data_IF_088762538806
#
_entry.id   IF_088762538806
#
_cell.length_a   1.000
_cell.length_b   1.000
_cell.length_c   1.000
_cell.angle_alpha   90.00
_cell.angle_beta   90.00
_cell.angle_gamma   90.00
#
_symmetry.space_group_name_H-M   'P 1'
#
loop_
_entity.id
_entity.type
_entity.pdbx_description
1 polymer ?
#
# COMPACT_ATOMS: atom_id res chain seq x y z
N UNK A 1 24.37 -50.46 -3.59
CA UNK A 1 24.55 -50.07 -4.98
C UNK A 1 23.97 -48.47 -5.46
N UNK A 2 25.56 -47.99 -5.98
CA UNK A 2 24.74 -46.78 -6.65
C UNK A 2 24.51 -45.39 -6.32
N UNK A 3 24.94 -44.23 -5.09
CA UNK A 3 24.64 -43.06 -4.66
C UNK A 3 24.93 -42.06 -6.12
N UNK A 4 23.43 -41.38 -6.89
CA UNK A 4 23.50 -40.26 -8.05
C UNK A 4 23.98 -39.18 -7.58
N UNK A 5 24.78 -38.18 -8.21
CA UNK A 5 25.25 -37.76 -7.91
C UNK A 5 24.45 -36.29 -9.12
N UNK A 6 24.37 -35.10 -8.41
CA UNK A 6 24.51 -33.62 -9.37
C UNK A 6 24.46 -32.41 -8.85
N UNK A 7 25.87 -32.06 -8.84
CA UNK A 7 25.34 -31.00 -8.02
C UNK A 7 25.73 -29.68 -8.98
N UNK A 8 25.12 -28.80 -8.70
CA UNK A 8 24.71 -27.07 -9.64
C UNK A 8 26.17 -26.44 -10.10
N UNK A 9 26.25 -25.71 -11.05
CA UNK A 9 27.58 -25.00 -11.08
C UNK A 9 26.79 -23.97 -11.67
N UNK A 10 26.52 -23.06 -11.09
CA UNK A 10 25.83 -21.31 -11.28
C UNK A 10 27.00 -20.95 -11.85
N UNK A 11 27.04 -19.98 -12.69
CA UNK A 11 27.89 -19.04 -13.42
C UNK A 11 27.04 -17.56 -13.37
N UNK A 12 27.45 -16.61 -12.72
CA UNK A 12 26.72 -15.33 -13.16
C UNK A 12 27.79 -14.35 -13.26
N UNK A 13 27.49 -13.50 -14.05
CA UNK A 13 28.31 -12.46 -14.92
C UNK A 13 27.16 -11.64 -15.32
N UNK A 14 26.73 -10.16 -14.13
CA UNK A 14 25.92 -9.32 -14.62
C UNK A 14 26.72 -8.20 -14.39
N UNK A 15 27.28 -7.29 -15.79
CA UNK A 15 27.61 -5.99 -15.37
C UNK A 15 27.39 -5.70 -16.93
N UNK A 16 26.48 -4.41 -16.88
CA UNK A 16 27.00 -2.84 -17.81
C UNK A 16 26.10 -2.18 -17.03
N UNK A 17 26.81 -0.86 -16.58
CA UNK A 17 25.89 0.41 -15.62
C UNK A 17 26.18 1.02 -16.90
N UNK A 18 25.06 2.15 -17.23
CA UNK A 18 24.63 3.35 -18.28
C UNK A 18 24.35 4.27 -17.37
N UNK A 19 25.40 5.14 -17.19
CA UNK A 19 24.69 6.82 -16.31
C UNK A 19 24.04 7.46 -16.60
N UNK A 20 22.76 7.65 -16.20
CA UNK A 20 21.82 9.10 -16.82
C UNK A 20 22.58 10.16 -16.24
N UNK A 21 23.47 11.37 -17.23
CA UNK A 21 23.60 12.91 -16.73
C UNK A 21 22.14 13.42 -16.88
N UNK A 22 21.93 13.87 -15.59
CA UNK A 22 20.63 15.07 -16.02
C UNK A 22 21.39 16.30 -16.12
N UNK A 23 21.37 17.06 -17.51
CA UNK A 23 21.27 18.14 -18.13
C UNK A 23 20.31 18.97 -16.87
N UNK A 24 20.86 20.22 -15.77
CA UNK A 24 20.47 21.16 -15.04
C UNK A 24 20.10 22.16 -16.08
N UNK A 25 19.21 22.25 -16.22
CA UNK A 25 18.56 23.40 -17.08
C UNK A 25 17.96 24.45 -16.17
N UNK A 26 18.90 25.59 -16.45
CA UNK A 26 18.44 27.11 -15.36
C UNK A 26 16.68 27.90 -15.41
N UNK A 27 16.46 28.00 -14.66
CA UNK A 27 14.91 28.43 -14.84
C UNK A 27 15.03 30.00 -15.51
N UNK A 28 14.02 30.17 -16.11
CA UNK A 28 14.04 31.77 -16.68
C UNK A 28 14.28 32.71 -16.05
N UNK A 29 13.87 33.98 -16.09
CA UNK A 29 13.65 35.28 -15.44
C UNK A 29 12.47 35.48 -14.85
N UNK A 30 11.66 35.75 -13.96
CA UNK A 30 10.95 35.96 -14.20
C UNK A 30 10.30 37.18 -14.49
N UNK A 31 9.18 37.43 -15.37
CA UNK A 31 8.58 38.67 -15.98
C UNK A 31 7.29 39.07 -14.64
N UNK A 32 7.50 40.40 -14.72
CA UNK A 32 6.32 41.06 -13.33
C UNK A 32 4.78 40.86 -13.63
N UNK A 33 4.21 40.21 -12.80
CA UNK A 33 2.70 39.89 -13.13
C UNK A 33 1.95 40.78 -12.25
N UNK A 34 1.26 41.42 -12.51
CA UNK A 34 0.08 42.19 -12.19
C UNK A 34 -1.05 41.58 -12.55
N UNK A 35 -2.01 41.71 -11.34
CA UNK A 35 -3.10 41.45 -11.53
C UNK A 35 -3.80 40.58 -9.67
N UNK A 36 -4.65 40.82 -9.22
CA UNK A 36 -4.78 40.76 -7.95
C UNK A 36 -6.15 38.98 -8.04
N UNK A 37 -6.03 38.18 -6.81
CA UNK A 37 -6.85 37.07 -6.36
C UNK A 37 -6.38 36.56 -5.20
N UNK A 38 -7.10 35.99 -4.27
CA UNK A 38 -7.13 36.16 -2.92
C UNK A 38 -6.02 34.99 -2.76
N UNK A 39 -4.84 35.37 -1.56
CA UNK A 39 -4.23 34.61 -1.26
C UNK A 39 -4.23 33.00 -0.62
N UNK A 40 -4.23 32.34 -1.76
CA UNK A 40 -4.01 30.81 -0.86
C UNK A 40 -2.86 30.61 -0.65
N UNK A 41 -2.43 29.67 0.57
CA UNK A 41 -1.20 30.01 1.31
C UNK A 41 -0.20 28.13 0.28
N UNK A 42 0.63 28.92 -0.59
CA UNK A 42 1.16 27.92 -1.10
C UNK A 42 2.59 27.54 -0.39
N UNK A 43 2.54 27.30 1.03
CA UNK A 43 3.86 27.02 2.11
C UNK A 43 3.30 25.22 1.42
N UNK A 44 4.70 24.27 1.99
CA UNK A 44 4.60 23.31 2.01
C UNK A 44 3.96 22.73 3.56
N UNK A 45 3.23 21.68 3.48
CA UNK A 45 2.75 21.48 4.90
C UNK A 45 3.43 21.33 6.10
N UNK A 46 3.21 21.67 7.29
CA UNK A 46 4.30 22.07 8.16
C UNK A 46 4.65 20.14 8.68
N UNK A 47 5.80 20.05 8.66
CA UNK A 47 5.85 18.50 9.33
C UNK A 47 5.76 18.74 10.33
N UNK A 48 4.21 17.77 10.70
CA UNK A 48 3.59 17.19 12.22
C UNK A 48 2.42 17.08 11.97
N UNK A 49 1.73 17.54 11.21
CA UNK A 49 0.13 18.17 10.96
C UNK A 49 -0.44 17.19 10.04
N UNK A 50 -0.12 16.21 10.31
CA UNK A 50 -1.88 15.16 9.75
C UNK A 50 -2.51 15.45 10.87
N UNK A 51 -3.63 15.62 10.68
CA UNK A 51 -4.53 15.42 11.48
C UNK A 51 -4.90 14.15 12.54
N UNK A 52 -5.69 14.47 13.13
CA UNK A 52 -5.82 12.67 14.08
C UNK A 52 -5.90 12.10 12.55
N UNK A 53 -5.27 11.06 12.55
CA UNK A 53 -5.20 9.71 11.60
C UNK A 53 -6.31 8.94 12.26
N UNK A 54 -7.19 8.41 11.43
CA UNK A 54 -8.45 7.43 12.20
C UNK A 54 -8.12 6.08 13.22
N UNK A 55 -8.62 5.64 13.73
CA UNK A 55 -8.23 4.20 14.19
C UNK A 55 -7.61 3.32 13.31
N UNK A 56 -8.09 2.92 12.19
CA UNK A 56 -7.34 2.64 11.08
C UNK A 56 -5.68 2.99 10.93
N UNK A 57 -5.64 3.87 10.94
CA UNK A 57 -4.13 4.16 10.67
C UNK A 57 -3.35 4.05 12.08
N UNK A 58 -3.34 4.25 13.02
CA UNK A 58 -3.21 3.81 14.21
C UNK A 58 -2.59 2.21 14.24
N UNK A 59 -3.78 1.55 13.56
CA UNK A 59 -3.19 -0.02 13.97
C UNK A 59 -2.69 -0.54 12.60
N UNK A 60 -1.90 0.44 11.80
CA UNK A 60 -1.53 0.15 10.14
C UNK A 60 0.15 0.89 10.67
N UNK A 61 -0.03 1.95 11.31
CA UNK A 61 1.09 2.47 11.91
C UNK A 61 1.77 1.38 12.83
N UNK A 62 1.08 0.45 13.96
CA UNK A 62 1.75 -0.46 15.19
C UNK A 62 2.23 -1.39 13.81
N UNK A 63 1.31 -1.84 13.25
CA UNK A 63 2.04 -3.16 12.47
C UNK A 63 3.11 -3.28 11.31
N UNK A 64 2.81 -2.14 11.08
CA UNK A 64 4.62 -1.45 10.19
C UNK A 64 5.03 -1.36 11.11
N UNK A 65 5.10 -0.57 12.42
CA UNK A 65 6.28 -1.08 13.54
C UNK A 65 6.63 -2.02 13.95
N UNK A 66 5.54 -3.06 14.44
CA UNK A 66 6.02 -4.51 15.03
C UNK A 66 6.63 -5.18 13.38
N UNK A 67 6.22 -5.20 12.47
CA UNK A 67 6.87 -5.63 11.08
C UNK A 67 8.67 -5.05 11.63
N UNK A 68 9.04 -4.28 11.65
CA UNK A 68 10.22 -3.38 11.49
C UNK A 68 11.03 -4.39 12.60
N UNK A 69 10.50 -4.07 13.88
CA UNK A 69 10.48 -4.71 15.05
C UNK A 69 11.04 -6.75 14.96
N UNK A 70 10.13 -7.12 14.16
CA UNK A 70 10.64 -8.81 13.83
C UNK A 70 11.51 -8.39 13.18
N UNK A 71 11.81 -8.06 11.79
CA UNK A 71 12.91 -8.11 11.03
C UNK A 71 14.07 -7.89 11.60
N UNK A 72 14.44 -6.41 12.45
CA UNK A 72 15.64 -6.32 13.60
C UNK A 72 15.60 -7.31 14.44
N UNK A 73 14.82 -8.20 14.70
CA UNK A 73 15.10 -9.13 16.25
C UNK A 73 15.40 -10.84 15.01
N UNK A 74 15.06 -10.65 13.61
CA UNK A 74 15.58 -12.30 12.68
C UNK A 74 14.22 -13.02 12.91
N UNK A 75 13.62 -12.34 13.59
CA UNK A 75 11.70 -12.80 13.71
C UNK A 75 10.81 -12.67 12.88
N UNK A 76 11.55 -12.43 10.99
CA UNK A 76 10.47 -11.77 10.45
C UNK A 76 9.27 -12.55 10.12
N UNK A 77 9.14 -13.91 10.04
CA UNK A 77 8.58 -14.63 9.83
C UNK A 77 7.13 -14.85 10.66
N UNK A 78 7.14 -14.25 12.00
CA UNK A 78 6.31 -14.18 13.34
C UNK A 78 5.41 -13.03 12.91
N UNK A 79 5.64 -12.50 12.31
CA UNK A 79 4.86 -10.99 11.96
C UNK A 79 3.40 -11.94 11.55
N UNK A 80 3.55 -13.01 10.36
CA UNK A 80 2.25 -13.67 9.54
C UNK A 80 1.73 -13.80 10.79
N UNK A 81 1.41 -14.45 12.05
CA UNK A 81 0.59 -14.96 12.72
C UNK A 81 -0.03 -13.53 13.19
N UNK A 82 0.96 -12.21 13.51
CA UNK A 82 -0.19 -11.40 13.82
C UNK A 82 -1.09 -10.81 12.96
N UNK A 83 -0.43 -10.57 11.68
CA UNK A 83 -1.47 -10.49 10.69
C UNK A 83 -3.02 -11.42 10.23
N UNK A 84 -2.57 -13.00 10.23
CA UNK A 84 -3.87 -13.52 10.73
C UNK A 84 -4.92 -13.42 11.45
N UNK A 85 -4.38 -12.70 13.04
CA UNK A 85 -5.09 -12.11 14.02
C UNK A 85 -5.82 -11.12 14.32
N UNK A 86 -4.97 -9.94 12.99
CA UNK A 86 -6.08 -9.32 12.61
C UNK A 86 -7.61 -9.49 11.75
N UNK A 87 -6.96 -9.89 10.69
CA UNK A 87 -7.74 -10.81 10.12
C UNK A 87 -9.20 -11.40 10.47
N UNK A 88 -8.62 -12.05 11.81
CA UNK A 88 -9.94 -12.63 12.97
C UNK A 88 -10.58 -11.80 13.28
N UNK A 89 -10.30 -10.25 13.67
CA UNK A 89 -10.54 -9.18 14.21
C UNK A 89 -11.09 -8.06 13.75
N UNK A 90 -10.81 -8.14 12.50
CA UNK A 90 -11.26 -6.96 11.22
C UNK A 90 -12.24 -7.10 10.29
N UNK A 91 -13.26 -6.76 10.51
CA UNK A 91 -14.34 -6.37 9.19
C UNK A 91 -14.03 -5.42 8.11
N UNK A 92 -12.92 -4.17 8.69
CA UNK A 92 -13.14 -3.13 7.95
C UNK A 92 -12.40 -3.47 7.00
N UNK A 93 -13.04 -2.99 6.02
CA UNK A 93 -12.59 -3.39 4.13
C UNK A 93 -10.45 -2.51 3.77
N UNK A 94 -10.77 -1.41 4.85
CA UNK A 94 -9.12 -0.51 4.33
C UNK A 94 -8.17 -1.60 5.43
N UNK A 95 -8.55 -2.17 6.22
CA UNK A 95 -7.69 -2.59 7.16
C UNK A 95 -7.18 -3.87 6.52
N UNK A 96 -8.35 -4.51 6.29
CA UNK A 96 -7.84 -5.91 5.39
C UNK A 96 -7.37 -6.09 4.25
N UNK A 97 -7.54 -4.82 3.54
CA UNK A 97 -6.89 -4.62 2.07
C UNK A 97 -5.26 -4.81 2.46
N UNK A 98 -5.23 -4.20 3.18
CA UNK A 98 -3.23 -3.46 3.73
C UNK A 98 -3.00 -5.29 4.51
N UNK A 99 -3.42 -5.81 5.03
CA UNK A 99 -2.95 -7.03 6.17
C UNK A 99 -2.72 -7.99 5.16
N UNK A 100 -3.65 -8.08 3.93
CA UNK A 100 -3.53 -9.00 2.56
C UNK A 100 -2.27 -8.87 1.63
N UNK A 101 -2.13 -7.55 1.58
CA UNK A 101 -1.14 -7.11 0.79
C UNK A 101 0.50 -6.99 1.41
N UNK A 102 0.46 -6.65 2.74
CA UNK A 102 1.29 -7.05 3.59
C UNK A 102 1.67 -8.74 3.88
N UNK A 103 0.62 -9.69 4.00
CA UNK A 103 1.23 -10.82 3.79
C UNK A 103 1.67 -11.47 2.85
N UNK A 104 1.06 -11.15 1.57
CA UNK A 104 1.48 -11.41 0.11
C UNK A 104 3.07 -11.07 -0.02
N UNK A 105 3.56 -10.26 0.51
CA UNK A 105 4.93 -9.55 0.49
C UNK A 105 5.44 -10.19 0.99
N UNK A 106 5.28 -10.41 2.60
CA UNK A 106 6.42 -11.80 3.31
C UNK A 106 6.28 -13.26 2.75
N UNK A 107 4.86 -13.16 2.15
CA UNK A 107 4.51 -14.58 1.48
C UNK A 107 5.93 -14.84 0.05
N UNK A 108 6.36 -14.26 -0.53
CA UNK A 108 7.16 -13.88 -1.34
C UNK A 108 8.69 -13.89 -1.13
N UNK A 109 9.25 -13.90 0.46
CA UNK A 109 10.26 -14.03 0.60
C UNK A 109 10.38 -15.77 1.60
N UNK A 110 11.47 -16.50 1.13
CA UNK A 110 11.81 -16.41 0.24
C UNK A 110 11.25 -17.55 -0.99
N UNK A 111 10.51 -17.05 -2.04
CA UNK A 111 9.69 -17.52 -3.14
C UNK A 111 8.65 -18.66 -2.76
N UNK A 112 7.64 -18.49 -1.94
CA UNK A 112 5.88 -18.65 -2.58
C UNK A 112 4.90 -18.18 -3.04
N UNK A 113 5.29 -17.68 -4.73
CA UNK A 113 4.73 -16.71 -5.08
C UNK A 113 3.66 -17.12 -5.61
N UNK A 114 3.09 -18.79 -5.12
CA UNK A 114 1.92 -19.27 -5.47
C UNK A 114 1.31 -18.77 -4.20
N UNK A 115 1.29 -19.19 -3.32
CA UNK A 115 0.93 -18.46 -1.48
C UNK A 115 0.31 -16.64 -1.90
N UNK A 116 1.21 -16.24 -2.13
CA UNK A 116 1.00 -14.96 -2.57
C UNK A 116 0.26 -14.12 -3.65
N UNK A 117 0.18 -14.93 -4.58
CA UNK A 117 -0.93 -14.87 -5.48
C UNK A 117 -2.67 -15.15 -5.12
N UNK A 118 -2.27 -16.41 -4.18
CA UNK A 118 -3.79 -16.66 -3.66
C UNK A 118 -4.44 -15.71 -2.79
N UNK A 119 -3.35 -15.37 -2.04
CA UNK A 119 -3.53 -14.30 -0.94
C UNK A 119 -3.98 -13.11 -1.64
N UNK A 120 -3.76 -12.13 -2.73
CA UNK A 120 -4.22 -11.40 -3.24
C UNK A 120 -5.54 -11.77 -3.68
N UNK A 121 -6.11 -12.55 -4.50
CA UNK A 121 -7.11 -12.91 -4.85
C UNK A 121 -8.19 -12.95 -4.23
N UNK A 122 -8.12 -13.90 -2.33
CA UNK A 122 -8.96 -13.26 -1.50
C UNK A 122 -8.86 -12.06 -1.73
N UNK A 123 -8.48 -11.12 -1.30
CA UNK A 123 -8.08 -9.79 -0.87
C UNK A 123 -9.28 -9.03 -2.28
N UNK A 124 -8.75 -9.38 -3.12
CA UNK A 124 -9.74 -8.74 -4.14
C UNK A 124 -10.94 -9.33 -4.28
N UNK A 125 -10.91 -10.31 -4.17
CA UNK A 125 -12.70 -10.90 -4.11
C UNK A 125 -13.58 -10.03 -2.69
N UNK A 126 -12.73 -9.82 -1.66
CA UNK A 126 -13.79 -9.10 -0.53
C UNK A 126 -13.31 -7.69 -0.53
N UNK A 127 -12.46 -7.10 -1.30
CA UNK A 127 -12.42 -5.57 -1.80
C UNK A 127 -13.56 -5.24 -3.23
N UNK A 128 -14.02 -6.17 -3.91
CA UNK A 128 -14.67 -5.90 -4.61
C UNK A 128 -16.16 -6.55 -3.98
N UNK A 129 -16.29 -7.27 -3.04
CA UNK A 129 -17.62 -7.43 -2.27
C UNK A 129 -17.67 -5.82 -1.56
N UNK A 130 -16.66 -5.45 -0.82
CA UNK A 130 -17.08 -4.06 -0.40
C UNK A 130 -17.62 -3.29 -0.81
N UNK A 131 -16.75 -2.82 -2.06
CA UNK A 131 -17.12 -2.00 -2.78
C UNK A 131 -18.57 -2.29 -3.38
N UNK A 132 -18.79 -3.17 -3.90
CA UNK A 132 -19.93 -3.52 -4.44
C UNK A 132 -21.82 -3.52 -2.83
N UNK A 133 -20.87 -3.63 -2.01
CA UNK A 133 -21.72 -2.87 -0.93
C UNK A 133 -22.31 -1.51 -0.63
N UNK A 134 -21.44 -1.10 -0.69
CA UNK A 134 -21.05 0.38 -0.65
C UNK A 134 -22.04 1.22 -1.29
N UNK A 135 -21.65 0.57 -2.87
CA UNK A 135 -22.68 1.35 -4.01
C UNK A 135 -24.33 1.37 -3.95
N UNK A 136 -24.47 -0.31 -3.13
CA UNK A 136 -26.10 -0.11 -3.08
C UNK A 136 -26.67 0.31 -1.88
N UNK A 137 -25.75 0.61 -0.72
CA UNK A 137 -25.59 1.50 0.54
C UNK A 137 -26.13 3.02 0.74
N UNK A 138 -25.58 3.49 -1.23
CA UNK A 138 -26.00 4.68 -1.02
C UNK A 138 -27.74 5.54 -1.05
N UNK A 139 -28.32 5.85 -0.26
CA UNK A 139 -29.77 6.21 -0.67
C UNK A 139 -30.19 7.04 -1.90
N UNK A 140 -30.70 6.70 -2.81
CA UNK A 140 -30.88 7.68 -3.99
C UNK A 140 -32.19 8.82 -3.15
N UNK A 141 -31.17 9.75 -2.58
CA UNK A 141 -32.07 10.70 -1.93
C UNK A 141 -32.38 11.56 -3.19
N UNK A 142 -33.32 11.06 -4.46
CA UNK A 142 -34.00 12.21 -5.30
C UNK A 142 -35.36 12.38 -4.57
N UNK A 143 -35.66 13.31 -4.09
CA UNK A 143 -37.04 14.14 -3.82
C UNK A 143 -37.70 13.58 -5.13
N UNK A 144 -39.00 12.95 -4.88
CA UNK A 144 -39.95 13.16 -6.26
C UNK A 144 -40.42 14.85 -6.36
N UNK A 145 -40.39 14.97 -7.88
CA UNK A 145 -40.54 16.46 -8.36
C UNK A 145 -41.68 16.87 -7.77
N UNK A 146 -42.29 17.91 -6.66
CA UNK A 146 -43.54 18.30 -6.41
C UNK A 146 -44.30 18.40 -7.92
N UNK A 147 -44.92 17.90 -8.07
CA UNK A 147 -46.21 17.84 -8.71
C UNK A 147 -46.97 19.56 -8.78
N UNK A 148 -46.31 20.35 -9.20
CA UNK A 148 -46.94 21.97 -9.16
C UNK A 148 -48.31 21.35 -9.62
N UNK A 149 -49.66 22.26 -8.84
CA UNK A 149 -50.84 22.01 -9.57
C UNK A 149 -51.17 23.27 -10.42
#
# INVERSE_FOLDING_TARGET
MKKSILSAALSAVLTLAASAAFAQEAPPPAAPRSHGEPQHGDGPPPPGRMGPMGPGFAVINDLEQLRRLYAMSGHEGEIIAVYHDVLNKTQDPMLRHYVYDSLAREQLKPANPDQAIATLRTSLSEDLAAANKAAHGAPSGMPPPAQAQ
#
